data_IF_603667356179
#
_entry.id   IF_603667356179
#
_cell.length_a   1.000
_cell.length_b   1.000
_cell.length_c   1.000
_cell.angle_alpha   90.00
_cell.angle_beta   90.00
_cell.angle_gamma   90.00
#
_symmetry.space_group_name_H-M   'P 1'
#
loop_
_entity.id
_entity.type
_entity.pdbx_description
1 polymer ?
#
# COMPACT_ATOMS: atom_id res chain seq x y z
N UNK A 1 -13.55 34.86 -4.43
CA UNK A 1 -14.78 34.42 -4.05
C UNK A 1 -14.11 33.24 -3.02
N UNK A 2 -14.90 33.75 -1.66
CA UNK A 2 -14.82 32.68 -0.44
C UNK A 2 -14.85 30.79 -0.81
N UNK A 3 -13.82 30.20 -0.66
CA UNK A 3 -14.08 28.53 -0.48
C UNK A 3 -15.06 28.12 0.34
N UNK A 4 -16.32 27.88 -0.17
CA UNK A 4 -17.70 27.65 0.72
C UNK A 4 -17.82 26.82 1.31
N UNK A 5 -16.59 25.43 0.20
CA UNK A 5 -16.45 23.99 0.81
C UNK A 5 -15.92 23.02 0.46
N UNK A 6 -15.14 22.38 1.92
CA UNK A 6 -14.19 21.50 2.10
C UNK A 6 -14.71 20.41 1.98
N UNK A 7 -13.76 19.44 1.25
CA UNK A 7 -14.18 17.94 1.11
C UNK A 7 -12.87 16.88 1.84
N UNK A 8 -13.05 16.26 2.88
CA UNK A 8 -12.30 15.06 3.83
C UNK A 8 -12.15 13.99 2.94
N UNK A 9 -11.16 13.00 2.91
CA UNK A 9 -11.04 11.72 2.50
C UNK A 9 -12.28 11.23 3.81
N UNK A 10 -13.21 10.23 3.50
CA UNK A 10 -13.98 9.39 4.35
C UNK A 10 -13.45 8.17 4.47
N UNK A 11 -13.92 7.63 3.24
CA UNK A 11 -13.50 5.98 3.43
C UNK A 11 -13.39 5.52 1.80
N UNK A 12 -12.91 4.23 1.64
CA UNK A 12 -13.00 3.95 0.59
C UNK A 12 -14.26 2.12 1.00
N UNK A 13 -14.93 1.55 -0.14
CA UNK A 13 -15.64 0.60 -0.27
C UNK A 13 -15.98 -0.23 -1.28
N UNK A 14 -16.12 -1.40 -1.54
CA UNK A 14 -16.55 -2.02 -2.94
C UNK A 14 -16.20 -3.42 -2.31
N UNK A 15 -14.83 -4.27 -3.33
CA UNK A 15 -14.73 -5.43 -3.16
C UNK A 15 -13.70 -5.56 -1.46
N UNK A 16 -13.30 -4.56 -1.29
CA UNK A 16 -12.99 -3.94 0.19
C UNK A 16 -13.19 -2.58 0.84
N UNK A 17 -13.05 -2.84 2.36
CA UNK A 17 -13.92 -1.68 3.23
C UNK A 17 -12.65 -1.07 4.31
N UNK A 18 -12.11 0.02 3.75
CA UNK A 18 -11.12 0.71 4.27
C UNK A 18 -11.67 2.04 5.23
N UNK A 19 -11.40 2.24 6.19
CA UNK A 19 -11.80 3.38 7.15
C UNK A 19 -10.65 4.08 7.61
N UNK A 20 -9.59 3.65 7.67
CA UNK A 20 -8.45 4.70 8.00
C UNK A 20 -7.45 4.92 7.14
N UNK A 21 -7.41 5.99 6.69
CA UNK A 21 -7.31 6.16 5.32
C UNK A 21 -6.02 7.92 5.31
N UNK A 22 -5.12 7.48 5.51
CA UNK A 22 -4.57 9.15 6.46
C UNK A 22 -4.53 9.95 5.12
N UNK A 23 -3.57 9.52 3.97
CA UNK A 23 -3.63 10.44 2.47
C UNK A 23 -3.93 10.03 1.10
N UNK A 24 -4.86 11.16 0.17
CA UNK A 24 -4.78 10.29 -1.10
C UNK A 24 -4.48 11.49 -1.92
N UNK A 25 -4.11 11.36 -3.09
CA UNK A 25 -3.74 11.48 -4.38
C UNK A 25 -4.69 11.47 -5.50
N UNK A 26 -5.13 12.04 -6.68
CA UNK A 26 -5.67 11.75 -7.32
C UNK A 26 -4.78 12.25 -8.79
N UNK A 27 -4.48 12.08 -9.11
CA UNK A 27 -3.81 12.09 -10.72
C UNK A 27 -4.48 11.59 -11.84
N UNK A 28 -4.79 12.80 -13.04
CA UNK A 28 -5.19 12.23 -13.84
C UNK A 28 -4.50 11.57 -14.84
N UNK A 29 -3.21 11.55 -14.73
CA UNK A 29 -1.60 11.16 -15.86
C UNK A 29 -1.90 11.77 -16.79
N UNK A 30 -2.37 12.91 -17.15
CA UNK A 30 -2.64 13.58 -18.62
C UNK A 30 -0.70 13.45 -19.01
N UNK A 31 -1.19 13.23 -20.86
CA UNK A 31 -0.07 13.31 -21.51
C UNK A 31 -0.22 14.00 -22.10
N UNK A 32 0.64 15.08 -23.08
CA UNK A 32 -0.21 16.03 -23.86
C UNK A 32 0.79 15.82 -25.09
N UNK A 33 0.52 16.30 -26.47
CA UNK A 33 1.15 15.52 -27.70
C UNK A 33 1.20 17.49 -28.13
N UNK A 34 2.28 18.12 -28.25
CA UNK A 34 2.44 19.71 -28.70
C UNK A 34 3.53 19.88 -29.61
N UNK A 35 2.81 20.37 -30.93
CA UNK A 35 3.24 20.47 -32.24
C UNK A 35 4.07 22.12 -32.00
N UNK A 36 5.06 22.16 -32.95
CA UNK A 36 5.58 23.35 -33.36
C UNK A 36 5.57 23.28 -35.26
N UNK A 37 5.26 23.79 -35.58
CA UNK A 37 4.94 23.76 -37.14
C UNK A 37 6.51 24.42 -37.62
N UNK A 38 7.13 24.15 -38.53
CA UNK A 38 8.46 24.51 -39.41
C UNK A 38 8.41 26.24 -38.86
N UNK A 39 9.71 26.71 -38.67
CA UNK A 39 9.00 28.33 -38.99
C UNK A 39 8.32 28.74 -37.91
N UNK A 40 7.54 28.34 -37.12
CA UNK A 40 6.93 29.13 -35.62
C UNK A 40 7.55 28.67 -34.50
N UNK A 41 7.83 29.53 -33.65
CA UNK A 41 8.33 29.52 -32.30
C UNK A 41 7.15 29.03 -30.95
N UNK A 42 5.71 29.38 -31.73
CA UNK A 42 4.58 29.35 -30.90
C UNK A 42 3.94 27.55 -31.10
N UNK A 43 3.72 26.78 -30.51
CA UNK A 43 3.01 25.74 -30.43
C UNK A 43 1.37 26.17 -31.35
N UNK A 44 1.10 25.46 -32.43
CA UNK A 44 -0.22 25.61 -33.17
C UNK A 44 -1.11 24.48 -32.67
N UNK A 45 -0.91 23.28 -32.25
CA UNK A 45 -1.27 21.81 -31.97
C UNK A 45 -1.10 21.55 -30.90
N UNK A 46 -2.32 21.32 -30.23
CA UNK A 46 -2.27 20.37 -28.75
C UNK A 46 -3.31 19.57 -28.70
N UNK A 47 -3.03 18.38 -28.28
CA UNK A 47 -4.28 17.34 -28.16
C UNK A 47 -3.53 16.22 -26.65
N UNK A 48 -4.37 15.92 -26.02
CA UNK A 48 -4.21 14.87 -25.04
C UNK A 48 -4.01 13.33 -25.87
N UNK A 49 -2.55 13.09 -25.74
CA UNK A 49 -2.35 11.77 -26.34
C UNK A 49 -2.27 10.23 -25.33
N UNK A 50 -2.46 10.52 -24.18
CA UNK A 50 -2.34 9.78 -23.30
C UNK A 50 -2.74 9.90 -22.28
N UNK A 51 -3.75 9.46 -21.57
CA UNK A 51 -3.98 9.14 -20.09
C UNK A 51 -4.06 8.24 -18.96
N UNK A 52 -3.71 8.32 -17.98
CA UNK A 52 -2.79 7.19 -16.84
C UNK A 52 -3.34 7.42 -15.59
N UNK A 53 -4.97 7.68 -15.13
CA UNK A 53 -5.55 8.18 -14.02
C UNK A 53 -4.99 6.86 -13.03
N UNK A 54 -4.71 7.42 -11.82
CA UNK A 54 -4.18 6.76 -10.63
C UNK A 54 -4.50 7.42 -9.09
N UNK A 55 -4.63 6.56 -8.55
CA UNK A 55 -5.02 7.05 -6.58
C UNK A 55 -4.00 6.25 -6.25
N UNK A 56 -3.46 7.23 -5.33
CA UNK A 56 -2.11 6.96 -4.42
C UNK A 56 -2.88 7.44 -2.69
N UNK A 57 -2.86 6.63 -1.95
CA UNK A 57 -3.52 6.42 -0.85
C UNK A 57 -2.31 5.91 0.32
N UNK A 58 -2.94 6.17 1.17
CA UNK A 58 -2.05 5.82 2.65
C UNK A 58 -3.25 5.26 3.38
N UNK A 59 -2.80 3.60 3.89
CA UNK A 59 -4.25 3.30 4.58
C UNK A 59 -3.20 2.75 6.31
N UNK A 60 -3.89 2.87 7.43
CA UNK A 60 -3.46 2.01 8.39
C UNK A 60 -4.54 0.60 8.95
N UNK A 61 -5.55 0.55 8.18
CA UNK A 61 -6.60 -0.68 8.74
C UNK A 61 -5.97 -1.68 7.54
N UNK A 62 -4.90 -1.90 8.03
CA UNK A 62 -3.78 -3.29 7.59
C UNK A 62 -4.61 -4.56 7.52
N UNK A 63 -5.24 -5.04 8.55
CA UNK A 63 -5.97 -6.35 8.23
C UNK A 63 -6.80 -5.97 7.23
N UNK A 64 -7.82 -5.15 7.20
CA UNK A 64 -9.23 -5.31 5.94
C UNK A 64 -8.22 -5.06 4.77
N UNK A 65 -6.94 -4.03 4.59
CA UNK A 65 -6.40 -4.58 3.81
C UNK A 65 -5.88 -5.75 2.78
N UNK A 66 -4.63 -6.08 4.23
CA UNK A 66 -4.50 -7.30 4.04
C UNK A 66 -5.20 -8.54 3.59
N UNK A 67 -6.18 -8.54 4.04
CA UNK A 67 -7.19 -9.58 3.75
C UNK A 67 -8.01 -10.00 2.50
N UNK A 68 -7.42 -8.77 1.79
CA UNK A 68 -8.30 -9.25 0.53
C UNK A 68 -7.08 -8.55 -0.68
N UNK A 69 -5.70 -7.82 -0.88
CA UNK A 69 -5.08 -7.28 -1.65
C UNK A 69 -3.69 -7.85 -1.00
N UNK A 70 -3.41 -9.15 -1.24
CA UNK A 70 -2.23 -9.54 -1.42
C UNK A 70 -0.85 -8.89 -2.32
N UNK A 71 0.39 -10.12 -2.44
CA UNK A 71 1.44 -9.45 -3.16
C UNK A 71 0.83 -9.68 -4.41
N UNK A 72 -0.05 -10.35 -4.90
CA UNK A 72 -1.05 -10.22 -6.08
C UNK A 72 -1.48 -9.11 -6.89
N UNK A 73 -2.20 -8.15 -5.75
CA UNK A 73 -2.74 -7.07 -6.26
C UNK A 73 -4.29 -7.50 -5.67
N UNK A 74 -5.08 -6.54 -6.50
CA UNK A 74 -6.42 -6.73 -6.81
C UNK A 74 -7.04 -6.38 -7.87
N UNK A 75 -7.46 -6.79 -8.45
CA UNK A 75 -8.19 -6.75 -10.03
C UNK A 75 -9.50 -5.75 -9.62
N UNK A 76 -10.01 -4.77 -9.71
CA UNK A 76 -10.96 -4.16 -9.56
C UNK A 76 -11.95 -4.33 -11.08
N UNK A 77 -12.84 -5.28 -10.79
CA UNK A 77 -13.99 -5.59 -11.67
C UNK A 77 -15.36 -5.96 -11.56
N UNK A 78 -16.34 -6.03 -11.85
CA UNK A 78 -17.52 -6.35 -11.60
C UNK A 78 -18.07 -5.69 -10.28
N UNK A 79 -17.26 -5.44 -9.41
CA UNK A 79 -18.06 -4.68 -8.03
C UNK A 79 -16.86 -3.02 -8.37
N UNK A 80 -17.24 -2.13 -8.22
CA UNK A 80 -16.38 -0.62 -8.17
C UNK A 80 -15.80 -0.57 -7.07
N UNK A 81 -15.00 0.28 -7.19
CA UNK A 81 -14.12 0.88 -5.61
C UNK A 81 -14.93 2.28 -5.80
N UNK A 82 -15.24 2.70 -4.43
CA UNK A 82 -15.84 4.02 -4.22
C UNK A 82 -14.76 4.59 -3.38
N UNK A 83 -14.26 5.59 -3.54
CA UNK A 83 -14.22 6.43 -2.35
C UNK A 83 -14.67 7.49 -2.00
N UNK A 84 -15.11 8.15 -0.75
CA UNK A 84 -16.39 8.52 -0.25
C UNK A 84 -15.31 9.96 0.57
N UNK A 85 -15.88 11.40 0.49
CA UNK A 85 -15.23 12.50 1.01
C UNK A 85 -16.44 12.96 1.17
N UNK A 86 -15.95 13.34 2.99
CA UNK A 86 -17.28 13.94 3.73
C UNK A 86 -16.62 15.32 3.69
N UNK A 87 -17.72 16.13 3.15
CA UNK A 87 -18.05 17.07 3.43
C UNK A 87 -18.11 18.25 4.59
N UNK A 88 -17.11 19.10 5.23
CA UNK A 88 -16.59 19.77 6.27
C UNK A 88 -17.29 20.95 6.26
N UNK A 89 -17.80 21.59 7.39
CA UNK A 89 -18.40 23.02 7.47
C UNK A 89 -17.99 24.06 8.67
N UNK A 90 -17.98 25.24 8.05
CA UNK A 90 -17.32 26.00 9.19
C UNK A 90 -17.09 26.09 10.80
N UNK A 91 -17.96 25.37 11.18
CA UNK A 91 -18.60 24.96 12.06
C UNK A 91 -18.42 23.40 12.57
N UNK A 92 -17.61 22.68 12.18
CA UNK A 92 -17.25 21.41 11.97
C UNK A 92 -17.55 20.48 10.84
N UNK A 93 -17.98 18.85 11.38
CA UNK A 93 -18.29 17.98 10.20
C UNK A 93 -19.95 18.01 9.71
N UNK A 94 -20.39 18.27 8.65
CA UNK A 94 -21.78 18.00 8.31
C UNK A 94 -22.24 16.41 8.59
N UNK A 95 -23.38 15.94 8.92
CA UNK A 95 -23.83 14.89 9.48
C UNK A 95 -23.66 13.77 8.14
N UNK A 96 -23.25 12.77 8.58
CA UNK A 96 -23.26 11.94 7.91
C UNK A 96 -24.29 11.45 7.09
N UNK A 97 -25.84 11.35 7.52
CA UNK A 97 -26.91 11.50 6.73
C UNK A 97 -27.34 11.81 5.49
N UNK A 98 -26.85 13.47 5.38
CA UNK A 98 -27.29 14.37 4.81
C UNK A 98 -26.26 14.38 3.44
N UNK A 99 -27.38 14.50 2.11
CA UNK A 99 -26.84 14.32 1.02
C UNK A 99 -25.89 15.78 0.30
N UNK A 100 -24.75 15.65 1.13
CA UNK A 100 -23.89 16.72 0.67
C UNK A 100 -22.35 16.61 0.72
N UNK A 101 -22.25 15.20 0.15
CA UNK A 101 -20.96 14.29 0.16
C UNK A 101 -20.83 14.42 -1.10
N UNK A 102 -19.72 13.49 -1.50
CA UNK A 102 -19.12 13.39 -2.55
C UNK A 102 -18.66 11.99 -2.85
N UNK A 103 -18.02 11.23 -3.85
CA UNK A 103 -17.71 9.88 -4.29
C UNK A 103 -17.17 10.11 -5.42
N UNK A 104 -15.96 8.94 -5.41
CA UNK A 104 -15.64 8.89 -6.65
C UNK A 104 -15.92 7.56 -7.20
N UNK A 105 -15.99 6.79 -7.84
CA UNK A 105 -15.74 5.48 -8.41
C UNK A 105 -15.49 4.89 -9.76
N UNK A 106 -14.25 3.91 -9.36
CA UNK A 106 -13.58 2.99 -10.11
C UNK A 106 -13.94 2.11 -10.32
N UNK A 107 -14.54 2.12 -11.76
CA UNK A 107 -15.31 0.34 -12.36
C UNK A 107 -13.90 -0.71 -12.97
N UNK A 108 -13.12 0.10 -13.42
CA UNK A 108 -12.14 -1.07 -13.80
C UNK A 108 -10.41 -0.52 -13.09
N UNK A 109 -9.86 -1.24 -12.84
CA UNK A 109 -8.24 -1.53 -12.32
C UNK A 109 -7.56 -2.30 -11.73
N UNK A 110 -6.40 -1.67 -10.97
CA UNK A 110 -5.55 -2.60 -10.28
C UNK A 110 -5.48 -2.05 -9.07
N UNK A 111 -5.38 -2.47 -7.84
CA UNK A 111 -5.33 -1.84 -6.61
C UNK A 111 -3.79 -2.60 -5.84
N UNK A 112 -3.50 -1.99 -5.90
CA UNK A 112 -1.78 -3.01 -5.11
C UNK A 112 -1.44 -2.27 -4.12
N UNK A 113 -0.62 -2.67 -3.09
CA UNK A 113 0.27 -2.16 -2.13
C UNK A 113 1.94 -1.63 -2.71
N UNK A 114 2.49 -0.35 -2.35
CA UNK A 114 3.56 -0.10 -2.70
C UNK A 114 4.75 -0.20 -1.61
N UNK A 115 4.54 -0.12 -0.52
CA UNK A 115 5.13 -0.18 0.67
C UNK A 115 4.31 -0.02 2.24
N UNK A 116 4.54 -1.34 2.99
CA UNK A 116 4.03 -1.15 4.34
C UNK A 116 5.19 -1.08 4.96
N UNK A 117 5.09 -0.37 5.96
CA UNK A 117 5.51 0.52 7.25
C UNK A 117 5.52 -0.32 8.45
N UNK A 118 6.06 -0.94 9.44
CA UNK A 118 5.88 -1.27 10.59
C UNK A 118 6.75 -0.83 11.44
N UNK A 119 6.42 0.55 12.61
CA UNK A 119 7.22 1.11 13.31
C UNK A 119 7.12 0.37 14.89
N UNK A 120 8.38 0.52 15.11
CA UNK A 120 8.12 -0.35 16.90
C UNK A 120 7.21 0.48 17.63
N UNK A 121 7.44 1.74 17.84
CA UNK A 121 6.36 2.73 18.67
C UNK A 121 5.96 4.15 17.69
N UNK A 122 4.86 3.05 17.07
CA UNK A 122 4.18 3.92 16.29
C UNK A 122 3.04 2.94 15.51
N UNK A 123 2.01 3.69 14.54
CA UNK A 123 0.67 2.97 13.98
C UNK A 123 2.05 2.73 12.62
N UNK A 124 1.28 1.45 12.12
CA UNK A 124 1.88 1.04 10.94
C UNK A 124 0.97 1.62 9.99
N UNK A 125 1.24 1.49 8.65
CA UNK A 125 0.55 1.70 7.35
C UNK A 125 1.29 1.44 6.10
N UNK A 126 0.00 1.22 5.39
CA UNK A 126 0.39 0.98 3.96
C UNK A 126 0.03 1.82 2.88
N UNK A 127 1.00 2.13 1.89
CA UNK A 127 0.98 2.96 1.12
C UNK A 127 0.48 2.02 -0.23
N UNK A 128 -0.95 2.37 -0.74
CA UNK A 128 -1.57 1.77 -1.86
C UNK A 128 -1.62 2.64 -3.32
N UNK A 129 -1.71 2.19 -4.10
CA UNK A 129 -1.61 2.58 -5.72
C UNK A 129 -2.95 1.92 -6.93
N UNK A 130 -4.16 2.42 -6.43
CA UNK A 130 -5.11 2.17 -7.28
C UNK A 130 -4.71 2.47 -9.23
N UNK A 131 -4.68 2.10 -9.78
CA UNK A 131 -4.31 2.61 -11.48
C UNK A 131 -6.03 1.97 -12.11
N UNK A 132 -6.51 3.09 -12.21
CA UNK A 132 -7.88 3.63 -13.35
C UNK A 132 -7.76 2.72 -14.71
N UNK A 133 -8.71 2.17 -14.86
CA UNK A 133 -9.02 1.95 -16.76
C UNK A 133 -9.71 2.17 -16.94
N UNK A 134 -9.85 2.21 -18.45
CA UNK A 134 -11.21 2.37 -18.81
C UNK A 134 -11.99 1.31 -18.90
N UNK A 135 -13.24 0.63 -18.79
CA UNK A 135 -14.20 -0.17 -18.83
C UNK A 135 -15.10 -0.33 -19.94
N UNK A 136 -14.82 0.41 -21.16
CA UNK A 136 -15.44 0.62 -22.21
C UNK A 136 -17.00 1.09 -21.85
N UNK A 137 -17.05 2.08 -21.63
CA UNK A 137 -18.40 2.50 -21.04
C UNK A 137 -18.68 3.77 -20.00
N UNK A 138 -17.91 3.41 -18.88
CA UNK A 138 -17.54 5.20 -17.65
C UNK A 138 -15.98 5.05 -18.07
N UNK A 139 -15.91 6.46 -17.70
CA UNK A 139 -14.52 7.06 -17.39
C UNK A 139 -13.68 6.48 -16.44
N UNK A 140 -12.61 6.45 -16.72
CA UNK A 140 -11.95 5.52 -15.17
C UNK A 140 -12.34 6.58 -13.66
N UNK A 141 -12.65 7.71 -13.73
CA UNK A 141 -13.02 8.22 -12.78
C UNK A 141 -13.99 8.85 -12.77
N UNK A 142 -15.84 8.16 -12.40
CA UNK A 142 -16.86 9.12 -12.41
C UNK A 142 -17.32 9.71 -10.85
N UNK A 143 -17.27 10.70 -10.93
CA UNK A 143 -17.85 11.48 -9.86
C UNK A 143 -18.88 11.72 -9.98
N UNK A 144 -19.45 11.87 -8.82
CA UNK A 144 -20.74 11.89 -8.17
C UNK A 144 -21.11 13.04 -6.97
N UNK A 145 -21.78 13.72 -6.71
CA UNK A 145 -21.95 14.67 -5.77
C UNK A 145 -23.06 14.02 -5.37
N UNK A 146 -23.89 15.28 -3.62
CA UNK A 146 -24.87 14.99 -3.41
C UNK A 146 -25.49 13.57 -2.90
N UNK A 147 -24.49 12.60 -2.25
CA UNK A 147 -24.12 11.72 -1.42
C UNK A 147 -24.36 11.42 0.19
N UNK A 148 -25.34 10.58 0.36
CA UNK A 148 -25.29 10.16 1.99
C UNK A 148 -23.76 9.36 2.29
N UNK A 149 -23.36 9.35 3.56
CA UNK A 149 -22.33 8.50 3.73
C UNK A 149 -23.19 7.68 4.93
N UNK A 150 -22.60 5.97 4.89
CA UNK A 150 -23.29 4.78 5.50
C UNK A 150 -22.71 4.78 6.89
N UNK A 151 -22.97 4.38 7.75
CA UNK A 151 -22.44 3.79 8.58
C UNK A 151 -20.95 4.95 10.20
N UNK A 152 -21.12 4.54 10.75
CA UNK A 152 -19.51 5.48 11.44
C UNK A 152 -17.89 5.01 11.14
N UNK A 153 -17.45 5.45 11.11
CA UNK A 153 -16.05 5.31 11.00
C UNK A 153 -15.22 4.82 12.39
N UNK A 154 -14.98 3.92 12.84
CA UNK A 154 -13.89 3.23 14.11
C UNK A 154 -12.73 3.02 13.90
N UNK A 155 -11.91 3.29 14.29
CA UNK A 155 -10.78 3.15 14.41
C UNK A 155 -10.23 2.47 16.38
N UNK A 156 -10.60 0.95 15.83
CA UNK A 156 -10.40 0.41 17.66
C UNK A 156 -9.18 -0.04 17.62
N UNK A 157 -8.36 -0.57 16.80
CA UNK A 157 -7.01 -1.44 16.42
C UNK A 157 -5.82 -0.61 16.19
N UNK A 158 -4.54 -0.66 15.95
CA UNK A 158 -3.77 -0.68 14.71
C UNK A 158 -2.36 -1.20 15.31
N UNK A 159 -1.33 -1.72 14.57
CA UNK A 159 -0.46 -2.88 13.82
C UNK A 159 1.11 -1.91 14.09
N UNK A 160 1.97 -2.59 14.77
CA UNK A 160 3.19 -2.25 14.87
C UNK A 160 4.24 -2.96 14.93
N UNK A 161 5.21 -2.81 15.01
CA UNK A 161 6.55 -3.92 14.13
C UNK A 161 6.40 -4.99 15.39
N UNK A 162 6.44 -6.53 15.32
CA UNK A 162 6.47 -7.54 15.96
C UNK A 162 7.94 -8.36 16.13
N UNK A 163 8.12 -9.27 16.35
CA UNK A 163 9.17 -10.19 16.27
C UNK A 163 9.43 -10.67 14.59
N UNK A 164 11.08 -10.70 14.35
CA UNK A 164 11.30 -10.95 13.53
C UNK A 164 11.82 -12.20 13.45
N UNK A 165 12.48 -13.42 12.53
CA UNK A 165 13.07 -14.78 12.15
C UNK A 165 13.36 -14.33 11.14
N UNK A 166 14.62 -15.02 11.17
CA UNK A 166 15.41 -15.32 9.64
C UNK A 166 15.95 -17.17 9.95
N UNK A 167 15.85 -17.61 8.96
CA UNK A 167 15.80 -19.18 9.22
C UNK A 167 16.10 -19.78 10.77
N UNK A 168 14.53 -19.49 11.63
CA UNK A 168 13.91 -19.18 12.63
C UNK A 168 14.88 -19.12 14.12
N UNK A 169 15.70 -18.66 13.58
CA UNK A 169 16.77 -17.43 14.57
C UNK A 169 15.78 -16.60 14.90
N UNK A 170 15.95 -15.55 15.94
CA UNK A 170 15.06 -14.17 16.18
C UNK A 170 16.19 -13.36 16.37
N UNK A 171 15.82 -12.11 15.38
CA UNK A 171 16.71 -11.26 15.20
C UNK A 171 16.08 -9.96 16.49
N UNK A 172 17.34 -9.54 16.99
CA UNK A 172 16.98 -8.93 18.18
C UNK A 172 16.97 -7.39 17.88
N UNK A 173 16.30 -6.71 18.92
CA UNK A 173 16.45 -5.63 18.71
C UNK A 173 15.81 -4.71 17.71
N UNK A 174 14.40 -5.11 16.86
CA UNK A 174 13.90 -4.84 15.89
C UNK A 174 13.52 -3.46 16.29
N UNK A 175 13.40 -2.14 15.46
CA UNK A 175 12.87 -1.01 15.51
C UNK A 175 12.10 -0.59 14.33
N UNK A 176 11.83 -1.40 13.07
CA UNK A 176 10.64 -0.98 12.05
C UNK A 176 11.28 -1.93 11.21
N UNK A 177 10.40 -2.45 10.30
CA UNK A 177 10.18 -3.80 8.91
C UNK A 177 9.66 -2.66 8.12
N UNK A 178 10.12 -2.38 6.86
CA UNK A 178 10.05 -1.89 5.72
C UNK A 178 9.62 -3.40 4.59
N UNK A 179 8.46 -2.93 4.05
CA UNK A 179 8.02 -4.30 2.99
C UNK A 179 8.00 -3.43 2.02
N UNK A 180 8.53 -3.82 0.90
CA UNK A 180 8.22 -3.25 -0.76
C UNK A 180 7.79 -4.15 -1.39
N UNK A 181 6.83 -4.00 -2.11
CA UNK A 181 6.25 -5.02 -2.92
C UNK A 181 6.95 -5.39 -4.02
N UNK A 182 7.98 -4.69 -4.15
CA UNK A 182 7.83 -4.55 -6.00
C UNK A 182 7.49 -4.92 -7.18
N UNK A 183 6.00 -4.24 -7.08
CA UNK A 183 5.23 -4.90 -8.02
C UNK A 183 5.28 -3.92 -9.67
N UNK A 184 5.54 -3.82 -10.01
CA UNK A 184 5.34 -3.49 -11.67
C UNK A 184 4.21 -3.96 -12.67
N UNK A 185 3.03 -2.87 -12.90
CA UNK A 185 2.20 -3.03 -13.72
C UNK A 185 2.66 -3.05 -15.34
N UNK A 186 2.00 -4.00 -16.16
CA UNK A 186 1.69 -3.58 -17.30
C UNK A 186 0.36 -2.89 -17.75
N UNK A 187 0.38 -1.59 -18.44
CA UNK A 187 -1.15 -0.83 -19.04
C UNK A 187 -0.71 -0.71 -20.61
N UNK A 188 -1.99 -1.11 -20.89
CA UNK A 188 -2.12 -0.60 -22.74
C UNK A 188 -3.66 -0.57 -23.24
N UNK A 189 -3.22 0.64 -23.83
CA UNK A 189 -4.76 0.92 -24.70
C UNK A 189 -5.01 0.21 -25.66
N UNK A 190 -6.20 0.14 -26.26
CA UNK A 190 -6.14 -0.29 -27.72
C UNK A 190 -7.69 1.19 -28.33
N UNK A 191 -8.17 0.97 -29.73
CA UNK A 191 -8.83 1.47 -30.59
C UNK A 191 -9.02 3.03 -30.22
N UNK A 192 -7.34 3.37 -29.90
CA UNK A 192 -7.42 4.99 -29.79
C UNK A 192 -7.63 5.65 -28.94
N UNK A 193 -8.08 5.07 -28.04
CA UNK A 193 -8.99 5.56 -26.81
C UNK A 193 -7.69 6.18 -26.14
N UNK A 194 -8.09 7.28 -25.21
CA UNK A 194 -7.44 8.31 -24.89
C UNK A 194 -7.02 7.19 -23.58
N UNK A 195 -7.81 6.83 -22.36
CA UNK A 195 -7.02 5.81 -21.82
C UNK A 195 -7.07 4.34 -22.09
N UNK A 196 -6.31 4.02 -20.80
CA UNK A 196 -5.62 2.42 -21.45
C UNK A 196 -7.10 1.44 -20.83
N UNK A 197 -7.37 0.57 -21.74
CA UNK A 197 -8.48 -0.50 -21.50
C UNK A 197 -7.63 -1.44 -20.32
N UNK A 198 -6.53 -1.83 -20.34
CA UNK A 198 -6.15 -2.94 -20.08
C UNK A 198 -5.11 -2.63 -18.87
N UNK A 199 -4.81 -3.14 -17.84
CA UNK A 199 -4.00 -2.60 -16.47
C UNK A 199 -3.75 -4.48 -15.77
N UNK A 200 -2.90 -4.41 -16.01
CA UNK A 200 -2.49 -5.77 -14.98
C UNK A 200 -1.32 -6.03 -14.17
N UNK A 201 -1.33 -7.04 -13.40
CA UNK A 201 0.36 -7.91 -12.69
C UNK A 201 1.63 -8.12 -13.82
N UNK A 202 2.70 -7.60 -13.97
CA UNK A 202 3.66 -7.85 -14.98
C UNK A 202 4.65 -8.48 -14.47
N UNK A 203 4.99 -7.74 -13.08
CA UNK A 203 6.11 -8.78 -11.99
C UNK A 203 6.19 -8.34 -11.14
N UNK A 204 6.60 -8.71 -9.98
CA UNK A 204 7.08 -8.76 -8.11
C UNK A 204 8.29 -8.68 -8.03
N UNK A 205 8.82 -8.08 -6.88
CA UNK A 205 10.42 -8.43 -6.50
C UNK A 205 10.39 -8.01 -5.00
N UNK A 206 9.25 -8.44 -4.09
CA UNK A 206 9.57 -8.32 -2.80
C UNK A 206 10.61 -7.98 -2.20
N UNK A 207 10.97 -6.96 -1.51
CA UNK A 207 12.02 -7.08 -0.88
C UNK A 207 11.50 -6.66 0.85
N UNK A 208 12.22 -7.04 1.94
CA UNK A 208 11.82 -6.53 3.43
C UNK A 208 13.12 -6.08 4.25
N UNK A 209 13.18 -4.19 4.46
CA UNK A 209 14.13 -4.15 5.08
C UNK A 209 13.96 -4.49 6.66
N UNK A 210 14.87 -4.84 7.62
CA UNK A 210 14.47 -4.98 9.12
C UNK A 210 15.84 -4.15 9.56
N UNK A 211 15.05 -2.95 10.39
CA UNK A 211 16.31 -1.90 11.05
C UNK A 211 16.10 -2.85 12.66
N UNK A 212 17.72 -2.67 12.98
CA UNK A 212 17.91 -3.18 14.26
C UNK A 212 18.43 -1.97 15.35
N UNK A 213 18.52 -2.09 16.56
CA UNK A 213 19.30 -1.77 17.64
C UNK A 213 20.88 -2.06 18.10
N UNK A 214 21.07 -3.30 17.68
CA UNK A 214 21.66 -4.22 17.68
C UNK A 214 22.58 -4.72 16.62
N UNK A 215 23.85 -4.62 16.54
CA UNK A 215 24.80 -4.79 15.68
C UNK A 215 25.31 -6.67 15.55
N UNK A 216 24.37 -6.76 16.21
CA UNK A 216 24.69 -9.28 16.31
C UNK A 216 24.58 -9.95 15.24
N UNK A 217 23.42 -8.97 14.01
CA UNK A 217 22.95 -9.82 13.06
C UNK A 217 24.46 -9.53 12.17
N UNK A 218 25.20 -9.21 12.32
CA UNK A 218 26.35 -9.37 11.20
C UNK A 218 27.22 -10.58 11.70
N UNK A 219 27.45 -11.04 13.15
CA UNK A 219 27.90 -12.26 12.88
C UNK A 219 26.92 -13.19 12.80
N UNK A 220 25.97 -13.24 12.40
CA UNK A 220 24.66 -14.59 12.13
C UNK A 220 24.68 -14.27 10.72
N UNK A 221 24.58 -13.20 9.78
CA UNK A 221 24.60 -12.93 8.58
C UNK A 221 25.72 -13.21 7.91
N UNK A 222 26.86 -12.74 8.45
CA UNK A 222 28.46 -13.05 7.40
C UNK A 222 28.24 -11.71 6.74
N UNK A 223 29.17 -11.69 5.85
CA UNK A 223 29.82 -10.35 5.02
C UNK A 223 29.31 -10.43 3.78
N UNK A 224 28.86 -11.90 3.53
CA UNK A 224 28.35 -12.63 2.26
C UNK A 224 26.53 -12.54 1.98
N UNK A 225 25.90 -12.35 3.33
CA UNK A 225 24.98 -12.34 3.51
C UNK A 225 24.54 -13.86 3.68
N UNK A 226 22.94 -14.23 4.02
CA UNK A 226 22.68 -15.51 4.57
C UNK A 226 21.21 -16.40 3.24
N UNK A 227 21.08 -17.09 2.86
CA UNK A 227 20.58 -17.40 1.88
C UNK A 227 19.16 -18.49 3.26
N UNK A 228 18.17 -17.92 2.80
CA UNK A 228 16.54 -18.47 3.31
C UNK A 228 16.66 -19.93 3.18
N UNK A 229 16.44 -20.71 4.10
CA UNK A 229 16.52 -22.46 4.18
C UNK A 229 15.18 -23.04 3.70
N UNK A 230 14.67 -22.52 2.86
CA UNK A 230 13.27 -22.97 2.46
C UNK A 230 12.65 -23.68 3.27
N UNK A 231 12.54 -23.73 4.44
CA UNK A 231 11.78 -23.99 5.46
C UNK A 231 11.18 -23.26 6.51
N UNK A 232 11.79 -22.35 7.13
CA UNK A 232 11.97 -21.63 7.99
C UNK A 232 11.75 -19.70 7.56
N UNK A 233 12.93 -19.68 6.91
CA UNK A 233 12.84 -18.74 6.03
C UNK A 233 12.83 -17.61 6.56
N UNK A 234 12.51 -16.32 6.23
CA UNK A 234 11.81 -15.12 6.83
C UNK A 234 10.70 -15.21 6.85
N UNK A 235 10.27 -14.85 8.27
CA UNK A 235 9.06 -14.86 9.48
C UNK A 235 8.78 -13.37 10.41
N UNK A 236 7.60 -12.81 9.71
CA UNK A 236 8.10 -11.70 10.89
C UNK A 236 6.40 -11.14 11.68
N UNK A 237 6.05 -10.59 12.19
CA UNK A 237 4.55 -10.21 12.83
C UNK A 237 4.52 -8.83 12.83
N UNK A 238 3.42 -8.33 12.10
CA UNK A 238 2.30 -7.01 12.70
C UNK A 238 2.35 -7.30 14.17
N UNK A 239 2.42 -6.92 15.12
CA UNK A 239 1.65 -6.57 16.01
C UNK A 239 0.48 -5.88 16.56
N UNK A 240 -0.73 -6.63 16.89
CA UNK A 240 -1.36 -5.62 17.05
C UNK A 240 -1.79 -5.17 18.60
N UNK A 241 -2.23 -3.75 18.56
CA UNK A 241 -2.57 -3.12 19.81
C UNK A 241 -4.12 -2.93 19.47
N UNK A 242 -5.22 -2.99 20.66
CA UNK A 242 -6.13 -2.82 20.32
C UNK A 242 -6.13 -1.00 21.90
N UNK A 243 -7.45 -0.87 22.12
CA UNK A 243 -7.74 0.60 22.61
C UNK A 243 -7.27 0.51 23.91
N UNK A 244 -7.05 -1.03 24.97
CA UNK A 244 -6.14 -0.78 26.07
C UNK A 244 -4.66 -1.57 26.16
N UNK A 245 -4.61 -1.49 24.69
CA UNK A 245 -3.04 -1.85 24.76
C UNK A 245 -2.19 -2.90 23.84
N UNK A 246 -1.20 -3.75 24.06
CA UNK A 246 -0.99 -4.61 23.61
C UNK A 246 -1.98 -6.36 23.66
N UNK A 247 -2.03 -6.31 21.89
CA UNK A 247 -3.28 -7.88 22.19
C UNK A 247 -2.07 -9.12 22.56
N UNK A 248 -2.30 -9.78 23.72
CA UNK A 248 -1.65 -10.96 23.92
C UNK A 248 -0.85 -11.36 22.60
N UNK A 249 0.34 -12.53 22.50
CA UNK A 249 1.17 -13.00 21.16
C UNK A 249 -0.12 -14.09 20.98
N UNK A 250 -0.23 -15.01 22.00
CA UNK A 250 -0.93 -16.65 22.14
C UNK A 250 -2.51 -16.12 21.68
N UNK A 251 -2.78 -14.75 21.11
CA UNK A 251 -4.09 -14.19 20.20
C UNK A 251 -3.86 -14.45 18.85
N UNK A 252 -4.75 -15.18 18.61
CA UNK A 252 -4.63 -15.33 16.81
C UNK A 252 -5.00 -13.57 15.89
N UNK A 253 -4.77 -12.88 16.19
CA UNK A 253 -4.97 -11.56 16.20
C UNK A 253 -3.98 -10.82 15.33
N UNK A 254 -2.77 -11.11 15.21
CA UNK A 254 -1.68 -10.47 14.17
C UNK A 254 -1.55 -10.93 13.15
N UNK A 255 -1.05 -10.03 11.80
CA UNK A 255 -0.58 -10.40 10.74
C UNK A 255 0.44 -10.77 10.78
N UNK A 256 0.72 -12.02 10.11
CA UNK A 256 2.05 -12.92 9.66
C UNK A 256 2.36 -12.83 8.15
N UNK A 257 3.64 -12.46 8.47
CA UNK A 257 4.18 -12.54 7.05
C UNK A 257 5.52 -13.74 6.79
N UNK A 258 5.26 -14.38 5.54
CA UNK A 258 6.30 -15.53 6.05
C UNK A 258 7.01 -15.09 4.39
N UNK A 259 8.15 -15.20 4.03
CA UNK A 259 8.70 -15.51 2.84
C UNK A 259 9.51 -16.78 2.96
N UNK A 260 9.77 -17.72 2.10
CA UNK A 260 10.79 -18.62 2.27
C UNK A 260 11.74 -18.48 1.79
N UNK A 261 12.11 -18.51 0.55
CA UNK A 261 13.45 -18.24 -0.34
C UNK A 261 13.83 -17.09 -0.67
N UNK A 262 15.19 -16.79 -0.68
CA UNK A 262 15.73 -15.44 -0.74
C UNK A 262 17.24 -15.33 -0.47
N UNK A 263 17.40 -14.24 -0.36
CA UNK A 263 18.87 -14.04 0.38
C UNK A 263 18.37 -13.33 1.65
N UNK A 264 19.14 -13.03 3.07
CA UNK A 264 19.06 -11.99 3.63
C UNK A 264 20.65 -11.19 3.83
N UNK A 265 21.00 -9.81 3.08
CA UNK A 265 21.80 -9.43 3.01
C UNK A 265 22.03 -7.99 4.06
N UNK A 266 23.04 -8.12 4.85
CA UNK A 266 23.38 -6.95 5.75
C UNK A 266 23.55 -5.57 4.79
N UNK A 267 22.89 -5.01 5.26
CA UNK A 267 23.27 -3.28 4.94
C UNK A 267 23.72 -2.72 5.77
N UNK A 268 23.94 -0.63 5.45
CA UNK A 268 24.96 -0.38 6.08
C UNK A 268 24.51 0.20 7.39
N UNK A 269 25.63 0.14 8.11
CA UNK A 269 25.60 0.59 9.48
C UNK A 269 25.97 1.94 9.78
N UNK A 270 24.85 2.83 10.40
CA UNK A 270 24.77 4.16 10.50
C UNK A 270 25.37 4.15 12.31
N UNK A 271 26.55 4.52 12.39
CA UNK A 271 27.24 5.10 13.71
C UNK A 271 27.08 6.84 13.54
N UNK A 272 26.86 7.47 14.28
CA UNK A 272 27.25 8.88 14.85
C UNK A 272 27.56 8.82 16.62
N UNK A 273 28.46 9.99 17.01
CA UNK A 273 28.90 9.61 18.04
C UNK A 273 27.99 10.19 19.20
N UNK A 274 26.72 10.02 19.01
CA UNK A 274 25.83 10.06 19.97
C UNK A 274 24.40 9.38 19.68
N UNK A 275 24.32 8.80 18.56
CA UNK A 275 23.28 7.88 18.43
C UNK A 275 23.58 6.53 18.74
N UNK A 276 23.03 5.52 18.93
CA UNK A 276 23.01 4.12 18.64
C UNK A 276 23.06 3.69 17.49
N UNK A 277 24.54 2.91 17.93
CA UNK A 277 24.18 1.98 16.20
C UNK A 277 23.07 1.57 15.72
N UNK A 278 22.87 1.06 14.66
CA UNK A 278 21.58 1.00 13.46
C UNK A 278 21.77 0.15 12.48
N UNK A 279 21.75 -1.38 12.38
CA UNK A 279 21.64 -1.73 11.70
C UNK A 279 20.95 -2.36 10.63
N UNK A 280 21.00 -2.23 9.58
CA UNK A 280 19.44 -2.58 8.30
C UNK A 280 20.25 -4.11 7.81
N UNK A 281 19.06 -5.28 7.60
CA UNK A 281 19.22 -5.79 6.74
C UNK A 281 17.76 -6.20 5.96
N UNK A 282 18.47 -6.34 4.75
CA UNK A 282 17.66 -6.42 3.52
C UNK A 282 17.54 -7.68 3.30
N UNK A 283 16.17 -8.43 2.91
CA UNK A 283 15.75 -9.78 2.78
C UNK A 283 15.45 -9.11 1.14
N UNK A 284 15.93 -10.05 0.39
CA UNK A 284 15.19 -10.06 -1.38
C UNK A 284 14.75 -11.50 -1.52
N UNK A 285 13.40 -11.48 -1.52
CA UNK A 285 12.37 -12.73 -1.33
C UNK A 285 12.45 -13.63 -2.84
N UNK A 286 12.34 -14.32 -3.30
CA UNK A 286 12.31 -15.23 -4.70
C UNK A 286 10.95 -16.26 -4.40
N UNK A 287 10.57 -16.44 -5.35
CA UNK A 287 9.11 -17.56 -5.77
C UNK A 287 10.24 -18.49 -5.53
N UNK A 288 10.31 -19.92 -5.08
CA UNK A 288 10.41 -21.34 -5.05
C UNK A 288 9.63 -22.32 -6.41
N UNK A 289 8.54 -21.33 -6.69
CA UNK A 289 7.28 -22.33 -7.79
C UNK A 289 6.24 -21.21 -8.04
N UNK A 290 6.15 -21.41 -9.61
CA UNK A 290 5.04 -20.92 -10.10
C UNK A 290 3.80 -20.24 -9.46
N UNK A 291 3.40 -21.71 -8.50
CA UNK A 291 2.15 -21.38 -7.67
C UNK A 291 2.44 -20.68 -6.01
N UNK A 292 3.58 -20.67 -6.22
CA UNK A 292 4.07 -19.71 -4.50
C UNK A 292 4.14 -18.43 -4.63
N UNK A 293 3.69 -17.39 -3.38
CA UNK A 293 3.94 -16.35 -3.81
C UNK A 293 5.58 -15.82 -2.91
N UNK A 294 6.27 -14.85 -3.23
CA UNK A 294 7.49 -14.87 -2.61
C UNK A 294 7.33 -14.43 -1.58
N UNK A 295 6.05 -13.56 -0.71
CA UNK A 295 6.02 -13.28 0.75
C UNK A 295 4.40 -13.57 0.93
N UNK A 296 4.11 -14.51 1.63
CA UNK A 296 2.81 -14.66 1.76
C UNK A 296 2.23 -14.05 3.25
N UNK A 297 1.21 -13.84 3.21
CA UNK A 297 0.69 -12.92 4.43
C UNK A 297 -1.05 -13.49 5.03
N UNK A 298 -0.82 -13.80 6.46
CA UNK A 298 -2.24 -14.61 7.41
C UNK A 298 -2.42 -13.21 8.17
N UNK A 299 -3.44 -12.60 7.74
CA UNK A 299 -4.44 -11.29 8.85
C UNK A 299 -4.61 -11.92 10.52
N UNK A 300 -4.98 -13.32 10.94
CA UNK A 300 -5.33 -13.41 11.72
C UNK A 300 -4.43 -15.55 12.47
N UNK A 301 -3.50 -14.46 12.98
CA UNK A 301 -2.14 -15.35 13.41
C UNK A 301 -1.77 -15.09 15.22
N UNK A 302 -1.61 -16.19 15.55
CA UNK A 302 -0.66 -15.88 17.08
C UNK A 302 1.08 -15.59 16.85
N UNK A 303 1.33 -14.99 17.31
CA UNK A 303 2.65 -15.20 17.57
C UNK A 303 3.55 -15.90 18.33
N UNK A 304 4.56 -16.88 17.43
CA UNK A 304 4.68 -18.26 18.44
C UNK A 304 6.04 -17.27 18.77
#
# INVERSE_FOLDING_TARGET
MAISTLHRLDKITGPLALTQITQTKWSAGIKSMVEYPAGHTDPMFRANQEQKPLVEFTCSDLASLLATVSLSGLAVSGTPLVTYFKKASTTGNVARATTQHRKITVNLGFLHWTNISLPHNGRADAKCVLTAAYDGTNEPFVYAGSQALSGNLTATEYFGAGPVFINGAQVPGVKSIEIDSGIELIQEGSDSEVWDTFVGLQRRAPKVTVRTLENVNWATLGLVGLELDGTNGLEFYARKYAAQGRVANATAQHIFFQGLEGSAIPMDSDGQDSSPISDAITVELISGSDSVLPLTITTASAIS
#
